data_IF_429165958915
#
_entry.id   IF_429165958915
#
_cell.length_a   1.000
_cell.length_b   1.000
_cell.length_c   1.000
_cell.angle_alpha   90.00
_cell.angle_beta   90.00
_cell.angle_gamma   90.00
#
_symmetry.space_group_name_H-M   'P 1'
#
loop_
_entity.id
_entity.type
_entity.pdbx_description
1 polymer ?
#
# COMPACT_ATOMS: atom_id res chain seq x y z
N UNK A 1 -18.57 -7.70 3.43
CA UNK A 1 -17.04 -8.77 4.07
C UNK A 1 -15.90 -8.10 3.55
N UNK A 2 -14.86 -8.33 4.70
CA UNK A 2 -13.58 -8.11 4.58
C UNK A 2 -13.34 -8.76 3.04
N UNK A 3 -12.13 -8.03 2.48
CA UNK A 3 -11.23 -8.31 1.57
C UNK A 3 -10.27 -7.95 1.00
N UNK A 4 -9.18 -8.68 0.63
CA UNK A 4 -7.98 -8.67 -0.21
C UNK A 4 -8.22 -8.93 -1.30
N UNK A 5 -7.36 -8.00 -2.46
CA UNK A 5 -7.85 -8.15 -3.59
C UNK A 5 -6.90 -7.44 -4.25
N UNK A 6 -5.42 -8.31 -5.54
CA UNK A 6 -4.95 -7.85 -6.06
C UNK A 6 -5.36 -6.90 -7.27
N UNK A 7 -5.75 -5.40 -6.97
CA UNK A 7 -6.09 -5.07 -8.74
C UNK A 7 -4.97 -4.91 -9.30
N UNK A 8 -3.77 -4.60 -9.39
CA UNK A 8 -3.22 -4.91 -10.37
C UNK A 8 -1.90 -5.21 -9.90
N UNK A 9 -0.50 -6.41 -10.56
CA UNK A 9 0.52 -6.71 -10.23
C UNK A 9 1.45 -6.11 -11.46
N UNK A 10 2.59 -6.46 -10.89
CA UNK A 10 3.60 -6.30 -11.93
C UNK A 10 4.64 -5.04 -12.78
N UNK A 11 5.35 -4.82 -13.28
CA UNK A 11 6.13 -3.89 -13.94
C UNK A 11 5.30 -3.20 -14.55
N UNK A 12 4.03 -3.05 -14.63
CA UNK A 12 3.09 -2.13 -15.74
C UNK A 12 2.62 -1.23 -14.41
N UNK A 13 2.39 -1.71 -13.44
CA UNK A 13 2.14 -0.74 -12.09
C UNK A 13 1.20 -1.58 -10.88
N UNK A 14 1.45 -1.78 -9.91
CA UNK A 14 1.05 -2.36 -8.57
C UNK A 14 -0.39 -1.74 -7.88
N UNK A 15 -0.93 -2.34 -7.67
CA UNK A 15 -2.15 -1.73 -7.00
C UNK A 15 -2.71 -2.72 -6.08
N UNK A 16 -3.19 -2.93 -4.57
CA UNK A 16 -4.13 -3.90 -4.03
C UNK A 16 -5.03 -3.27 -3.14
N UNK A 17 -5.97 -3.83 -2.61
CA UNK A 17 -7.23 -3.18 -2.45
C UNK A 17 -7.43 -4.09 -1.35
N UNK A 18 -7.74 -3.53 -0.12
CA UNK A 18 -8.01 -3.63 1.54
C UNK A 18 -9.39 -3.94 1.62
N UNK A 19 -10.14 -4.11 2.13
CA UNK A 19 -11.72 -3.66 2.95
C UNK A 19 -11.84 -4.64 4.09
N UNK A 20 -11.89 -3.67 5.50
CA UNK A 20 -12.77 -3.92 6.46
C UNK A 20 -14.43 -4.22 6.24
N UNK A 21 -15.00 -4.40 7.39
CA UNK A 21 -16.28 -3.69 7.47
C UNK A 21 -16.86 -1.96 7.31
N UNK A 22 -15.80 -1.24 7.67
CA UNK A 22 -16.13 0.06 7.69
C UNK A 22 -15.17 0.61 6.91
N UNK A 23 -14.03 0.31 6.84
CA UNK A 23 -12.75 0.89 5.99
C UNK A 23 -12.51 0.41 4.70
N UNK A 24 -11.85 1.25 3.50
CA UNK A 24 -11.28 0.87 2.43
C UNK A 24 -10.24 1.87 2.11
N UNK A 25 -9.18 0.79 2.12
CA UNK A 25 -7.78 0.96 1.52
C UNK A 25 -7.10 0.92 0.48
N UNK A 26 -6.17 1.43 -0.16
CA UNK A 26 -5.35 0.68 -1.17
C UNK A 26 -3.59 1.08 -0.45
N UNK A 27 -3.16 0.03 -1.08
CA UNK A 27 -1.80 -0.09 -0.96
C UNK A 27 -1.17 -0.21 -2.53
N UNK A 28 -0.36 0.63 -2.42
CA UNK A 28 0.10 1.74 -4.04
C UNK A 28 -1.09 1.95 -4.78
N UNK A 29 -0.49 2.59 -5.75
CA UNK A 29 -1.48 3.49 -6.79
C UNK A 29 -0.63 3.45 -8.30
N UNK A 30 -0.11 2.65 -8.77
CA UNK A 30 0.81 2.05 -9.66
C UNK A 30 0.62 2.12 -10.78
N UNK A 31 -0.77 2.64 -11.05
CA UNK A 31 -1.40 3.03 -12.99
C UNK A 31 -2.21 3.63 -12.81
N UNK A 32 -2.73 4.31 -13.96
CA UNK A 32 -3.35 5.86 -14.04
C UNK A 32 -4.35 5.80 -13.15
N UNK A 33 -5.12 6.66 -12.36
CA UNK A 33 -6.62 6.54 -11.99
C UNK A 33 -7.91 6.18 -12.12
N UNK A 34 -7.90 6.55 -13.76
CA UNK A 34 -9.05 5.92 -14.54
C UNK A 34 -8.81 4.33 -14.24
N UNK A 35 -7.90 3.39 -14.23
CA UNK A 35 -7.69 2.13 -14.52
C UNK A 35 -8.10 1.33 -12.91
N UNK A 36 -7.57 2.18 -12.17
CA UNK A 36 -8.03 1.98 -10.80
C UNK A 36 -9.22 2.13 -10.23
N UNK A 37 -9.87 3.26 -11.09
CA UNK A 37 -11.74 3.75 -10.59
C UNK A 37 -12.40 2.63 -11.20
N UNK A 38 -11.84 2.52 -12.63
CA UNK A 38 -12.18 1.03 -13.49
C UNK A 38 -12.61 -0.48 -13.09
N UNK A 39 -11.22 -0.58 -12.34
CA UNK A 39 -11.13 -2.17 -11.29
C UNK A 39 -12.17 -1.94 -9.93
N UNK A 40 -11.94 -0.77 -9.58
CA UNK A 40 -12.83 -0.63 -8.24
C UNK A 40 -14.42 -1.12 -8.18
N UNK A 41 -14.59 -0.47 -9.65
CA UNK A 41 -16.00 -0.08 -10.14
C UNK A 41 -16.76 -2.08 -10.18
N UNK A 42 -16.03 -2.23 -10.91
CA UNK A 42 -15.90 -4.11 -11.06
C UNK A 42 -15.80 -5.08 -10.15
N UNK A 43 -15.74 -4.54 -9.38
CA UNK A 43 -15.81 -5.08 -7.16
C UNK A 43 -17.04 -4.71 -6.22
N UNK A 44 -17.52 -3.63 -7.06
CA UNK A 44 -18.59 -2.90 -6.51
C UNK A 44 -18.47 -1.60 -5.33
N UNK A 45 -17.20 -0.98 -5.88
CA UNK A 45 -17.02 0.25 -5.17
C UNK A 45 -15.93 1.07 -5.79
N UNK A 46 -15.85 2.16 -5.58
CA UNK A 46 -15.06 3.76 -6.33
C UNK A 46 -13.87 4.10 -5.26
N UNK A 47 -13.19 5.03 -6.04
CA UNK A 47 -12.10 5.54 -5.30
C UNK A 47 -12.52 6.62 -4.26
N UNK A 48 -13.64 7.36 -4.50
CA UNK A 48 -14.80 8.07 -3.62
C UNK A 48 -14.74 7.18 -1.80
N UNK A 49 -14.83 5.74 -2.06
CA UNK A 49 -14.68 4.76 -0.68
C UNK A 49 -13.49 4.67 -0.04
N UNK A 50 -12.74 4.98 -1.06
CA UNK A 50 -10.99 4.89 -0.54
C UNK A 50 -10.67 6.18 0.24
N UNK A 51 -10.21 5.78 1.65
CA UNK A 51 -10.36 6.34 2.88
C UNK A 51 -8.51 6.71 3.42
N UNK A 52 -7.85 5.57 2.40
CA UNK A 52 -6.50 6.30 2.41
C UNK A 52 -5.39 5.14 1.52
N UNK A 53 -4.69 5.77 1.02
CA UNK A 53 -3.24 5.10 -0.03
C UNK A 53 -2.30 4.91 1.05
N UNK A 54 -1.54 4.09 1.06
CA UNK A 54 -0.54 3.54 1.69
C UNK A 54 0.67 3.04 0.60
N UNK A 55 1.58 3.82 0.34
CA UNK A 55 2.75 3.77 -0.37
C UNK A 55 4.20 3.00 0.15
N UNK A 56 4.18 1.91 -0.53
CA UNK A 56 5.27 0.64 -0.16
C UNK A 56 6.76 1.72 -0.72
N UNK A 57 6.68 2.20 -1.81
CA UNK A 57 8.13 3.04 -2.57
C UNK A 57 7.90 3.72 -3.15
N UNK A 58 8.64 4.97 -3.92
CA UNK A 58 8.51 5.47 -4.49
C UNK A 58 8.93 5.17 -6.08
N UNK A 59 9.03 4.23 -6.53
CA UNK A 59 8.80 3.78 -8.05
C UNK A 59 7.65 4.00 -8.83
N UNK A 60 7.94 4.17 -10.01
CA UNK A 60 6.75 4.70 -10.80
C UNK A 60 5.57 4.02 -10.82
N UNK A 61 6.08 2.57 -10.68
CA UNK A 61 4.92 1.37 -10.94
C UNK A 61 4.30 1.45 -10.09
N UNK A 62 4.73 1.90 -8.75
CA UNK A 62 3.58 1.98 -7.26
C UNK A 62 2.95 3.61 -7.22
N UNK A 63 3.47 4.41 -7.76
CA UNK A 63 3.26 5.58 -7.48
C UNK A 63 2.24 6.43 -8.67
N UNK A 64 2.71 5.84 -9.83
CA UNK A 64 1.77 6.85 -11.16
C UNK A 64 0.43 7.16 -11.28
N UNK A 65 -0.03 6.61 -10.81
CA UNK A 65 -2.00 6.93 -10.07
C UNK A 65 -2.11 8.31 -8.60
N UNK A 66 -0.89 8.47 -8.45
CA UNK A 66 -1.16 8.79 -6.85
C UNK A 66 -1.17 9.94 -6.64
N UNK A 67 -0.82 11.16 -7.45
CA UNK A 67 -1.13 12.53 -7.31
C UNK A 67 -2.83 12.54 -7.88
N UNK A 68 -3.15 11.84 -8.83
CA UNK A 68 -4.43 12.61 -9.40
C UNK A 68 -5.37 11.91 -8.77
N UNK A 69 -5.18 10.85 -7.98
CA UNK A 69 -5.91 9.97 -6.96
C UNK A 69 -6.17 10.47 -5.70
N UNK A 70 -4.96 11.56 -5.28
CA UNK A 70 -5.35 11.71 -4.05
C UNK A 70 -5.61 13.59 -4.22
N UNK A 71 -5.07 13.80 -4.89
CA UNK A 71 -5.56 15.34 -5.09
C UNK A 71 -7.01 15.54 -5.52
N UNK A 72 -7.55 14.66 -6.34
CA UNK A 72 -8.69 15.05 -7.06
C UNK A 72 -10.24 14.34 -6.35
N UNK A 73 -9.34 13.16 -4.90
CA UNK A 73 -10.47 12.80 -4.77
C UNK A 73 -10.14 13.01 -3.03
N UNK A 74 -9.21 14.09 -2.68
CA UNK A 74 -9.19 14.21 -1.22
C UNK A 74 -8.31 12.82 -0.52
N UNK A 75 -7.75 11.83 -1.17
CA UNK A 75 -7.25 10.64 0.09
C UNK A 75 -6.31 11.09 0.77
N UNK A 76 -6.24 10.97 1.32
CA UNK A 76 -4.28 11.03 2.21
C UNK A 76 -3.79 9.80 2.03
N UNK A 77 -2.29 10.14 1.47
CA UNK A 77 -1.46 9.06 1.22
C UNK A 77 -0.52 9.00 2.67
N UNK A 78 -0.21 7.91 3.05
CA UNK A 78 0.95 7.57 3.69
C UNK A 78 1.86 6.58 3.48
N UNK A 79 2.82 7.22 3.97
CA UNK A 79 4.68 6.80 3.05
C UNK A 79 5.84 7.18 4.21
N UNK A 80 6.83 6.66 3.57
CA UNK A 80 8.05 6.62 4.50
C UNK A 80 8.34 8.24 4.06
N UNK A 81 9.28 9.06 4.95
CA UNK A 81 9.86 10.57 5.08
C UNK A 81 11.04 10.20 3.53
N UNK A 82 11.79 9.31 3.46
CA UNK A 82 13.20 8.55 2.39
C UNK A 82 11.82 8.77 1.16
N UNK A 83 11.14 8.03 1.06
CA UNK A 83 11.00 7.32 0.09
C UNK A 83 9.90 8.64 -0.86
N UNK A 84 9.06 9.46 0.39
CA UNK A 84 8.27 10.75 -0.27
C UNK A 84 8.91 11.58 -0.68
N UNK A 85 10.70 12.20 -0.12
CA UNK A 85 11.91 12.79 -0.57
C UNK A 85 12.47 12.44 -1.70
N UNK A 86 12.63 11.07 -2.41
CA UNK A 86 12.52 10.95 -3.69
C UNK A 86 11.60 10.93 -4.37
N UNK A 87 10.35 10.58 -4.22
CA UNK A 87 9.09 11.21 -5.32
C UNK A 87 9.11 12.74 -5.27
N UNK A 88 9.03 13.63 -4.54
CA UNK A 88 8.91 14.83 -4.44
C UNK A 88 9.72 15.77 -5.17
N UNK A 89 10.49 15.36 -5.58
CA UNK A 89 11.67 16.00 -6.25
C UNK A 89 11.77 17.54 -7.04
N UNK A 90 10.69 17.46 -7.52
CA UNK A 90 9.94 18.97 -8.17
C UNK A 90 8.49 19.31 -7.80
N UNK A 91 7.72 18.65 -6.99
CA UNK A 91 6.39 18.35 -7.08
C UNK A 91 5.77 19.22 -6.42
N UNK A 92 4.51 19.37 -6.95
CA UNK A 92 3.20 19.99 -6.81
C UNK A 92 2.94 20.27 -5.21
N UNK A 93 2.48 21.27 -4.59
CA UNK A 93 1.98 21.92 -3.11
C UNK A 93 0.68 21.00 -2.91
N UNK A 94 -0.36 20.66 -4.28
CA UNK A 94 -1.87 20.01 -4.09
C UNK A 94 -1.00 18.53 -3.16
N UNK A 95 -0.03 17.88 -3.59
CA UNK A 95 0.45 16.46 -3.67
C UNK A 95 0.61 16.62 -2.02
N UNK A 96 1.85 17.91 -1.82
CA UNK A 96 2.60 17.79 -0.33
C UNK A 96 1.25 17.51 0.55
N UNK A 97 -0.08 18.50 0.57
CA UNK A 97 -1.11 19.03 1.39
C UNK A 97 -1.49 17.17 1.66
N UNK A 98 -1.07 16.37 1.30
CA UNK A 98 -2.12 15.02 1.21
C UNK A 98 -1.20 14.33 1.67
N UNK A 99 0.18 14.66 1.66
CA UNK A 99 0.78 13.13 2.62
C UNK A 99 0.95 13.57 3.81
N UNK A 100 1.22 11.70 4.45
CA UNK A 100 1.69 12.04 5.84
C UNK A 100 2.65 11.21 5.79
N UNK A 101 3.74 11.81 6.30
CA UNK A 101 5.32 11.14 6.72
C UNK A 101 5.35 10.76 7.67
N UNK A 102 6.15 9.60 7.92
CA UNK A 102 6.62 8.50 8.42
C UNK A 102 7.80 8.39 8.58
N UNK A 103 8.76 7.64 9.87
CA UNK A 103 9.58 7.04 9.59
C UNK A 103 9.29 5.78 9.21
N UNK A 104 10.41 4.67 8.82
CA UNK A 104 10.29 3.25 7.90
C UNK A 104 9.66 2.02 8.97
N UNK A 105 9.35 2.55 10.37
CA UNK A 105 8.49 1.61 11.46
C UNK A 105 7.41 2.31 11.54
N UNK A 106 6.33 2.50 11.20
CA UNK A 106 4.92 3.13 11.81
C UNK A 106 4.24 2.32 11.92
N UNK A 107 3.37 2.76 12.64
CA UNK A 107 1.64 2.51 13.06
C UNK A 107 0.98 3.38 12.96
N UNK A 108 -0.25 3.68 12.08
CA UNK A 108 -1.01 4.45 11.75
C UNK A 108 -2.71 3.63 12.18
N UNK A 109 -3.84 4.06 12.89
CA UNK A 109 -5.12 3.70 12.66
C UNK A 109 -5.78 4.55 11.47
N UNK A 110 -6.57 3.90 10.90
CA UNK A 110 -7.27 4.54 9.59
C UNK A 110 -8.93 3.51 9.50
N UNK A 111 -10.18 4.17 9.93
CA UNK A 111 -10.97 3.80 10.79
C UNK A 111 -10.91 2.95 11.83
N UNK A 112 -11.21 1.44 11.49
CA UNK A 112 -11.72 0.52 11.95
C UNK A 112 -10.17 -0.54 11.42
N UNK A 113 -9.51 0.00 11.05
CA UNK A 113 -8.02 -0.94 10.51
C UNK A 113 -6.83 -0.30 11.36
N UNK A 114 -5.91 -0.99 11.68
CA UNK A 114 -4.78 -0.84 11.89
C UNK A 114 -3.73 -0.75 11.32
N UNK A 115 -2.71 -0.15 10.94
CA UNK A 115 -1.49 -0.89 9.90
C UNK A 115 -0.15 -0.50 10.22
N UNK A 116 0.81 -1.27 10.06
CA UNK A 116 1.61 -1.50 10.76
C UNK A 116 2.99 -1.51 9.45
N UNK A 117 3.81 -0.36 9.37
CA UNK A 117 4.84 -0.82 8.16
C UNK A 117 6.16 -1.41 8.83
N UNK A 118 6.59 -2.09 8.00
CA UNK A 118 7.63 -2.63 8.21
C UNK A 118 8.94 -2.78 6.80
N UNK A 119 10.25 -2.91 7.15
CA UNK A 119 11.27 -2.70 5.84
C UNK A 119 11.72 -4.05 5.01
N UNK A 120 11.09 -3.81 3.72
CA UNK A 120 11.95 -4.69 2.97
C UNK A 120 12.96 -4.38 2.11
N UNK A 121 14.19 -4.84 2.21
CA UNK A 121 15.47 -4.90 1.45
C UNK A 121 14.58 -4.79 -0.41
N UNK A 122 15.01 -3.86 -0.66
CA UNK A 122 14.74 -3.42 -2.56
C UNK A 122 15.91 -2.48 -3.03
N UNK A 123 16.06 -1.89 -4.06
CA UNK A 123 16.47 -0.70 -4.66
C UNK A 123 15.73 0.45 -4.32
N UNK A 124 15.66 0.99 -3.70
CA UNK A 124 14.24 2.21 -3.32
C UNK A 124 15.55 2.81 -2.34
N UNK A 125 14.72 4.23 -1.91
CA UNK A 125 15.00 4.87 -1.05
C UNK A 125 15.12 4.73 0.08
N UNK A 126 13.51 3.65 0.45
CA UNK A 126 13.11 3.44 1.73
C UNK A 126 11.62 2.12 1.21
N UNK A 127 12.14 1.13 1.24
CA UNK A 127 10.78 0.45 0.69
C UNK A 127 10.17 -0.78 1.89
N UNK A 128 9.10 -0.25 2.35
CA UNK A 128 8.10 -1.11 3.04
C UNK A 128 7.04 -1.77 2.41
N UNK A 129 7.05 -2.95 3.33
CA UNK A 129 5.72 -3.85 3.32
C UNK A 129 4.85 -3.23 4.81
N UNK A 130 3.15 -3.92 4.87
CA UNK A 130 2.08 -3.07 5.21
C UNK A 130 1.43 -4.64 6.16
N UNK A 131 1.59 -4.40 7.32
CA UNK A 131 0.39 -5.47 7.99
C UNK A 131 -0.67 -4.78 8.28
N UNK A 132 -1.85 -5.06 7.86
CA UNK A 132 -2.84 -4.35 8.60
C UNK A 132 -3.92 -5.32 9.08
N UNK A 133 -4.26 -4.76 10.20
CA UNK A 133 -4.85 -5.59 11.22
C UNK A 133 -6.56 -5.11 11.41
N UNK A 134 -7.28 -5.64 11.70
CA UNK A 134 -9.35 -5.44 11.76
C UNK A 134 -9.63 -6.34 12.43
N UNK A 135 -10.98 -5.71 13.20
CA UNK A 135 -12.05 -6.67 13.60
C UNK A 135 -12.55 -7.49 12.54
N UNK A 136 -12.70 -8.63 12.88
CA UNK A 136 -13.79 -9.22 12.06
C UNK A 136 -14.48 -10.77 13.30
N UNK A 137 -15.69 -10.32 13.23
CA UNK A 137 -17.06 -10.85 14.14
C UNK A 137 -15.75 -10.29 15.86
N UNK A 138 -15.43 -12.10 16.66
CA UNK A 138 -14.73 -12.04 18.17
C UNK A 138 -13.62 -11.83 17.39
N UNK A 139 -13.22 -12.05 16.41
CA UNK A 139 -11.37 -12.24 16.05
C UNK A 139 -10.27 -11.18 15.47
N UNK A 140 -9.38 -10.92 15.28
CA UNK A 140 -8.46 -9.94 14.48
C UNK A 140 -8.56 -10.46 13.67
N UNK A 141 -8.38 -10.21 12.17
CA UNK A 141 -8.05 -9.96 10.64
C UNK A 141 -7.14 -9.92 10.65
N UNK A 142 -5.89 -10.41 10.06
CA UNK A 142 -5.01 -10.05 9.82
C UNK A 142 -3.91 -10.00 8.25
N UNK A 143 -3.93 -8.98 7.52
CA UNK A 143 -3.24 -9.09 6.10
C UNK A 143 -1.72 -8.48 6.28
N UNK A 144 -0.74 -9.02 5.41
CA UNK A 144 0.42 -8.79 5.44
C UNK A 144 0.59 -8.40 3.76
N UNK A 145 1.09 -7.63 3.60
CA UNK A 145 1.52 -7.19 2.03
C UNK A 145 3.22 -6.70 1.95
N UNK A 146 3.62 -7.32 1.40
CA UNK A 146 4.84 -7.23 1.09
C UNK A 146 5.78 -7.53 -0.70
N UNK A 147 5.54 -6.61 -0.98
CA UNK A 147 6.05 -6.70 -2.73
C UNK A 147 7.47 -6.00 -2.79
N UNK A 148 8.10 -6.33 -3.79
CA UNK A 148 9.54 -5.89 -4.57
C UNK A 148 10.82 -6.30 -3.42
N UNK A 149 10.81 -7.93 -2.74
CA UNK A 149 11.17 -8.36 -1.77
C UNK A 149 13.12 -8.94 -2.63
N UNK A 150 14.03 -7.73 -2.47
CA UNK A 150 14.84 -8.73 -2.96
C UNK A 150 15.48 -9.16 -1.84
N UNK A 151 15.84 -9.78 -0.73
CA UNK A 151 15.78 -10.72 -0.31
C UNK A 151 15.08 -10.73 1.29
N UNK A 152 15.05 -12.12 2.12
CA UNK A 152 14.18 -12.16 3.22
C UNK A 152 14.72 -11.90 4.22
N UNK A 153 14.53 -11.18 5.24
CA UNK A 153 15.58 -10.31 6.52
C UNK A 153 14.07 -11.15 7.61
N UNK A 154 14.80 -11.20 9.07
CA UNK A 154 14.15 -11.19 9.86
C UNK A 154 12.95 -10.80 10.43
N UNK A 155 12.85 -9.56 9.83
CA UNK A 155 11.89 -8.20 10.46
C UNK A 155 10.64 -8.48 9.07
N UNK A 156 10.86 -9.30 8.07
CA UNK A 156 9.67 -9.89 7.02
C UNK A 156 9.11 -10.63 7.80
N UNK A 157 9.53 -11.53 8.13
CA UNK A 157 9.17 -12.94 8.75
C UNK A 157 8.59 -12.38 10.14
N UNK A 158 8.71 -11.69 10.87
CA UNK A 158 8.46 -11.34 12.11
C UNK A 158 6.93 -10.73 11.90
N UNK A 159 7.03 -9.88 11.22
CA UNK A 159 5.92 -9.10 10.69
C UNK A 159 4.93 -9.99 9.68
N UNK A 160 5.34 -10.57 8.73
CA UNK A 160 4.43 -11.96 8.41
C UNK A 160 3.74 -13.07 9.05
N UNK A 161 4.43 -13.40 10.27
CA UNK A 161 4.64 -14.21 11.25
C UNK A 161 2.62 -14.11 11.85
N UNK A 162 1.92 -14.76 11.35
CA UNK A 162 0.38 -15.39 12.50
C UNK A 162 -0.12 -14.19 11.16
N UNK A 163 -0.06 -13.80 9.93
CA UNK A 163 -1.06 -13.63 9.58
C UNK A 163 -2.26 -14.58 8.53
N UNK A 164 -3.15 -14.20 8.56
CA UNK A 164 -4.60 -15.02 7.74
C UNK A 164 -4.09 -15.09 6.35
N UNK A 165 -3.75 -13.66 5.73
CA UNK A 165 -3.64 -13.37 4.31
C UNK A 165 -2.78 -12.50 3.81
N UNK A 166 -1.98 -13.21 2.60
CA UNK A 166 -0.66 -12.66 2.44
C UNK A 166 -0.64 -11.83 1.03
N UNK A 167 -0.39 -10.96 0.70
CA UNK A 167 0.14 -10.70 -0.64
C UNK A 167 1.65 -10.35 -0.75
N UNK A 168 2.23 -11.71 -1.35
CA UNK A 168 4.15 -11.52 -1.25
C UNK A 168 4.30 -11.56 -2.77
N UNK A 169 5.62 -11.22 -3.16
CA UNK A 169 6.62 -11.38 -4.34
C UNK A 169 7.06 -12.39 -4.42
N UNK A 170 6.89 -13.30 -5.67
CA UNK A 170 7.82 -14.59 -5.67
C UNK A 170 8.59 -14.58 -6.96
N UNK A 171 8.95 -13.63 -7.36
CA UNK A 171 9.94 -13.34 -8.44
C UNK A 171 11.15 -13.96 -7.87
N UNK A 172 11.75 -14.62 -8.08
CA UNK A 172 13.33 -15.24 -7.34
C UNK A 172 13.45 -16.34 -8.88
N UNK A 173 14.73 -15.61 -9.29
CA UNK A 173 15.77 -16.83 -9.80
C UNK A 173 16.23 -17.98 -9.24
N UNK A 174 15.90 -18.96 -9.66
CA UNK A 174 15.91 -20.22 -9.45
C UNK A 174 17.62 -20.84 -9.93
N UNK A 175 17.98 -19.70 -10.51
CA UNK A 175 19.68 -19.84 -10.98
C UNK A 175 20.32 -18.88 -10.21
N UNK A 176 20.61 -17.76 -9.49
CA UNK A 176 20.95 -17.34 -8.42
C UNK A 176 21.40 -17.77 -6.76
#
# INVERSE_FOLDING_TARGET
>A
MPRLITLFSGSSGNCHYIRSENTEILIDAGVCARSVENALKEIGTSLRNISAIFVTHEHVDHTRGLEVISTKFGVPVYMTEPSARALIKDKDAALLSVLHLYPPHFSVSVGDMNICSFVTPHDSACCVGYRVEFPMGDAMHKIGVATDIGHVEADLIDALYGVDECIIESNHDVSM
#
